data_IF_513164123861
#
_entry.id   IF_513164123861
#
_cell.length_a   1.000
_cell.length_b   1.000
_cell.length_c   1.000
_cell.angle_alpha   90.00
_cell.angle_beta   90.00
_cell.angle_gamma   90.00
#
_symmetry.space_group_name_H-M   'P 1'
#
loop_
_entity.id
_entity.type
_entity.pdbx_description
1 polymer ?
#
# COMPACT_ATOMS: atom_id res chain seq x y z
N UNK A 1 -9.96 3.71 -12.71
CA UNK A 1 -8.93 2.88 -11.08
C UNK A 1 -8.73 4.21 -10.72
N UNK A 2 -9.26 4.17 -9.38
CA UNK A 2 -9.12 5.25 -8.23
C UNK A 2 -8.39 4.83 -6.77
N UNK A 3 -8.07 6.15 -6.29
CA UNK A 3 -6.94 5.67 -5.32
C UNK A 3 -7.23 4.70 -4.30
N UNK A 4 -8.73 4.91 -4.34
CA UNK A 4 -9.29 4.41 -3.05
C UNK A 4 -8.79 2.64 -3.62
N UNK A 5 -9.54 2.13 -4.88
CA UNK A 5 -9.44 0.74 -5.69
C UNK A 5 -7.67 0.58 -5.02
N UNK A 6 -7.01 1.44 -5.51
CA UNK A 6 -5.40 0.83 -5.57
C UNK A 6 -4.84 0.45 -3.43
N UNK A 7 -5.87 1.43 -2.77
CA UNK A 7 -5.76 1.21 -1.33
C UNK A 7 -6.12 -0.27 -0.72
N UNK A 8 -7.48 -0.40 -1.70
CA UNK A 8 -7.75 -1.87 -1.18
C UNK A 8 -7.10 -3.32 -1.85
N UNK A 9 -6.34 -2.68 -2.97
CA UNK A 9 -5.39 -3.81 -3.64
C UNK A 9 -4.39 -3.96 -2.66
N UNK A 10 -3.78 -2.81 -2.69
CA UNK A 10 -2.10 -2.78 -1.58
C UNK A 10 -2.73 -3.41 -0.48
N UNK A 11 -3.41 -3.01 0.26
CA UNK A 11 -3.95 -3.30 1.67
C UNK A 11 -4.65 -5.67 1.65
N UNK A 12 -4.71 -5.68 0.11
CA UNK A 12 -4.73 -6.78 0.11
C UNK A 12 -3.70 -7.55 -0.13
N UNK A 13 -2.84 -7.31 -0.69
CA UNK A 13 -1.22 -7.72 -1.27
C UNK A 13 -0.21 -7.81 -0.21
N UNK A 14 -0.99 -6.85 0.65
CA UNK A 14 0.27 -6.76 2.10
C UNK A 14 -0.13 -8.03 3.17
N UNK A 15 -1.70 -8.08 3.27
CA UNK A 15 -2.06 -9.11 3.68
C UNK A 15 -1.49 -10.30 3.49
N UNK A 16 -1.93 -10.58 2.37
CA UNK A 16 -1.57 -12.04 1.83
C UNK A 16 -0.06 -12.47 1.85
N UNK A 17 0.88 -11.03 1.71
CA UNK A 17 2.61 -11.04 1.69
C UNK A 17 2.73 -11.74 2.95
N UNK A 18 2.01 -11.21 4.38
CA UNK A 18 2.32 -11.48 5.53
C UNK A 18 1.47 -12.64 5.97
N UNK A 19 0.95 -13.35 5.47
CA UNK A 19 -0.23 -14.45 5.87
C UNK A 19 1.15 -15.51 4.49
N UNK A 20 1.80 -15.15 3.79
CA UNK A 20 2.52 -15.95 3.39
C UNK A 20 4.66 -16.04 3.83
N UNK A 21 4.65 -15.34 4.92
CA UNK A 21 5.62 -15.37 5.41
C UNK A 21 6.32 -14.20 4.47
N UNK A 22 5.75 -13.88 3.37
CA UNK A 22 6.82 -13.76 2.63
C UNK A 22 7.48 -11.65 3.59
N UNK A 23 6.68 -11.20 4.35
CA UNK A 23 6.86 -9.83 4.65
C UNK A 23 6.36 -10.30 6.03
N UNK A 24 7.39 -9.80 7.57
CA UNK A 24 7.79 -9.84 8.80
C UNK A 24 7.31 -8.77 9.19
N UNK A 25 5.71 -8.37 8.75
CA UNK A 25 5.75 -7.29 9.69
C UNK A 25 3.90 -7.38 10.16
N UNK A 26 3.50 -6.92 10.97
CA UNK A 26 2.14 -6.80 11.64
C UNK A 26 1.55 -6.36 10.35
N UNK A 27 0.49 -6.95 9.65
CA UNK A 27 -0.87 -6.48 8.82
C UNK A 27 -0.98 -4.94 9.51
N UNK A 28 -1.25 -3.78 8.32
CA UNK A 28 -1.88 -2.66 8.41
C UNK A 28 -3.03 -2.71 8.79
N UNK A 29 -3.94 -1.83 9.68
CA UNK A 29 -4.90 -1.99 9.71
C UNK A 29 -5.81 -1.26 8.19
N UNK A 30 -4.80 -0.20 7.78
CA UNK A 30 -5.09 0.50 6.59
C UNK A 30 -4.21 1.01 5.77
N UNK A 31 -4.41 1.01 4.59
CA UNK A 31 -3.16 1.80 3.28
C UNK A 31 -4.33 3.04 2.59
N UNK A 32 -3.02 4.02 2.51
CA UNK A 32 -3.45 5.03 1.83
C UNK A 32 -2.83 5.26 0.55
N UNK A 33 -3.43 4.96 -0.74
CA UNK A 33 -2.52 5.36 -2.02
C UNK A 33 -3.53 7.01 -2.31
N UNK A 34 -2.39 7.55 -2.77
CA UNK A 34 -2.95 8.96 -3.00
C UNK A 34 -2.54 9.24 -4.55
N UNK A 35 -2.18 10.50 -5.10
CA UNK A 35 -1.91 10.89 -6.27
C UNK A 35 -0.61 11.38 -5.98
N UNK A 36 0.49 11.37 -7.00
CA UNK A 36 1.83 11.28 -6.33
C UNK A 36 2.03 12.88 -6.39
N UNK A 37 2.26 13.50 -5.57
CA UNK A 37 2.75 15.24 -5.68
C UNK A 37 3.76 15.99 -7.03
N UNK A 38 3.71 16.96 -6.96
CA UNK A 38 4.22 17.21 -8.31
C UNK A 38 5.80 17.15 -7.79
N UNK A 39 6.83 16.74 -8.72
CA UNK A 39 8.42 16.24 -8.45
C UNK A 39 8.10 14.64 -8.00
N UNK A 40 6.98 14.18 -7.81
CA UNK A 40 7.37 12.70 -7.16
C UNK A 40 7.28 11.52 -8.65
N UNK A 41 7.29 10.46 -8.41
CA UNK A 41 7.39 9.73 -9.67
C UNK A 41 6.06 8.84 -9.73
N UNK A 42 5.44 8.60 -10.69
CA UNK A 42 4.19 7.44 -11.33
C UNK A 42 3.14 8.52 -11.15
N UNK A 43 2.23 7.79 -10.91
CA UNK A 43 0.60 8.27 -11.26
C UNK A 43 -0.08 8.34 -9.86
N UNK A 44 0.38 7.48 -8.88
CA UNK A 44 0.25 7.18 -7.36
C UNK A 44 1.42 6.84 -6.10
N UNK A 45 1.33 7.08 -5.14
CA UNK A 45 2.23 7.03 -4.13
C UNK A 45 1.46 6.54 -3.14
N UNK A 46 2.43 5.52 -1.90
CA UNK A 46 1.74 4.51 -1.16
C UNK A 46 2.79 5.16 -0.11
N UNK A 47 2.81 5.42 1.32
CA UNK A 47 3.37 5.37 2.29
C UNK A 47 3.31 3.64 3.03
N UNK A 48 2.61 3.05 2.92
CA UNK A 48 2.60 1.91 3.90
C UNK A 48 3.92 0.96 4.24
N UNK A 49 4.56 1.11 3.42
CA UNK A 49 6.04 0.56 3.44
C UNK A 49 6.95 1.39 4.71
N UNK A 50 6.76 2.08 5.53
CA UNK A 50 7.00 2.87 6.57
C UNK A 50 6.51 2.52 7.87
N UNK A 51 5.31 1.54 7.67
CA UNK A 51 4.57 0.77 8.58
C UNK A 51 4.69 -0.44 9.22
N UNK A 52 5.50 -1.22 7.97
CA UNK A 52 5.65 -2.38 8.12
C UNK A 52 7.21 -2.67 8.83
#
# INVERSE_FOLDING_TARGET
MTPADLSRTVLHAVRRAVDEDALHAPVPPRVRVERTRPGGSGDYACAVALQL
#
